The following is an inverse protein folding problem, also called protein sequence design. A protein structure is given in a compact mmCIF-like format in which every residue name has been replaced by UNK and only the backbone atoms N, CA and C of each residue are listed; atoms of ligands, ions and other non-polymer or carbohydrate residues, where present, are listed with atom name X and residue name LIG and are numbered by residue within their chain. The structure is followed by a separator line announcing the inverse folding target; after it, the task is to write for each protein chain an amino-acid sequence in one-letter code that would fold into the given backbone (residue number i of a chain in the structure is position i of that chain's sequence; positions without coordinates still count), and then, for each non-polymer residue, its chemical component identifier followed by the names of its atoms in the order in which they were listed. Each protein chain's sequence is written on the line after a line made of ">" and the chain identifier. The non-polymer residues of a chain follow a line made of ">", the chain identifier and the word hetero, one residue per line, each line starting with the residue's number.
data_IF_557903353773
#
_entry.id   IF_557903353773
#
_cell.length_a   1.000
_cell.length_b   1.000
_cell.length_c   1.000
_cell.angle_alpha   90.00
_cell.angle_beta   90.00
_cell.angle_gamma   90.00
#
_symmetry.space_group_name_H-M   'P 1'
#
loop_
_entity.id
_entity.type
_entity.pdbx_description
1 polymer ?
#
# COMPACT_ATOMS: atom_id res chain seq x y z
N UNK A 1 14.49 -6.65 5.61
CA UNK A 1 14.60 -7.25 4.34
C UNK A 1 13.22 -7.33 3.50
N UNK A 2 11.91 -8.05 3.76
CA UNK A 2 10.69 -8.05 3.26
C UNK A 2 10.53 -6.30 2.42
N UNK A 3 10.41 -5.54 3.33
CA UNK A 3 9.97 -4.28 2.94
C UNK A 3 11.14 -3.38 1.84
N UNK A 4 12.20 -3.83 1.77
CA UNK A 4 13.14 -3.19 1.21
C UNK A 4 13.09 -4.16 -0.28
N UNK A 5 12.96 -5.38 -0.16
CA UNK A 5 12.70 -6.09 -1.73
C UNK A 5 11.13 -5.92 -2.31
N UNK A 6 10.26 -5.29 -1.57
CA UNK A 6 9.07 -5.06 -1.90
C UNK A 6 9.04 -3.69 -2.53
N UNK A 7 9.63 -2.73 -2.26
CA UNK A 7 9.94 -1.12 -2.69
C UNK A 7 10.60 -1.77 -3.94
N UNK A 8 11.71 -1.71 -4.25
CA UNK A 8 12.39 -2.27 -5.19
C UNK A 8 11.31 -3.54 -6.42
N UNK A 9 11.19 -4.46 -6.13
CA UNK A 9 10.07 -5.21 -6.76
C UNK A 9 8.81 -4.24 -7.27
N UNK A 10 8.50 -3.51 -6.48
CA UNK A 10 6.82 -2.58 -6.68
C UNK A 10 7.38 -1.65 -8.15
N UNK A 11 8.36 -0.79 -7.85
CA UNK A 11 8.57 0.02 -8.88
C UNK A 11 9.22 -0.68 -10.04
N UNK A 12 9.98 -1.73 -9.97
CA UNK A 12 10.27 -2.50 -10.97
C UNK A 12 8.96 -3.15 -11.86
N UNK A 13 8.28 -3.26 -11.25
CA UNK A 13 7.18 -4.33 -12.04
C UNK A 13 6.30 -3.39 -12.89
N UNK A 14 5.88 -1.96 -11.93
CA UNK A 14 5.23 -1.22 -12.91
C UNK A 14 5.82 -0.53 -14.12
N UNK A 15 7.46 -0.58 -13.93
CA UNK A 15 8.22 0.40 -14.91
C UNK A 15 7.99 -0.58 -15.76
N UNK A 16 8.48 -2.17 -15.88
CA UNK A 16 8.37 -3.04 -17.15
C UNK A 16 6.90 -3.13 -17.60
N UNK A 17 5.82 -2.78 -16.98
CA UNK A 17 4.30 -2.89 -17.22
C UNK A 17 4.14 -1.41 -18.35
N UNK A 18 4.76 -0.61 -18.28
CA UNK A 18 5.03 0.68 -18.61
C UNK A 18 5.74 0.65 -20.12
N UNK A 19 7.01 -0.37 -19.86
CA UNK A 19 7.85 -0.37 -20.76
C UNK A 19 7.72 -1.05 -21.58
N UNK A 20 6.72 -1.84 -21.33
CA UNK A 20 5.47 -3.12 -22.27
C UNK A 20 4.68 -2.04 -23.36
N UNK A 21 4.66 -1.26 -23.00
CA UNK A 21 2.94 -0.32 -23.90
C UNK A 21 1.93 -0.48 -23.21
N UNK A 22 1.97 -0.73 -21.94
CA UNK A 22 0.54 -0.57 -21.00
C UNK A 22 0.69 0.56 -20.80
N UNK A 23 -0.50 1.09 -20.57
CA UNK A 23 -1.53 2.10 -19.99
C UNK A 23 -0.93 2.24 -18.62
N UNK A 24 -0.33 3.90 -18.09
CA UNK A 24 0.22 4.38 -16.75
C UNK A 24 -0.97 3.58 -15.86
N UNK A 25 -2.16 3.83 -15.87
CA UNK A 25 -3.54 3.24 -15.30
C UNK A 25 -3.59 1.86 -15.10
N UNK A 26 -2.97 0.90 -15.92
CA UNK A 26 -3.30 -0.33 -16.29
C UNK A 26 -2.10 -0.76 -15.26
N UNK A 27 -1.09 -0.71 -15.97
CA UNK A 27 0.39 -0.85 -14.81
C UNK A 27 0.12 -0.59 -13.56
N UNK A 28 0.05 1.09 -12.54
CA UNK A 28 -0.25 1.19 -11.56
C UNK A 28 -1.13 0.40 -10.33
N UNK A 29 -2.44 0.14 -11.07
CA UNK A 29 -3.53 -0.30 -10.65
C UNK A 29 -3.09 -2.44 -10.43
N UNK A 30 -2.70 -2.58 -11.55
CA UNK A 30 -2.40 -4.20 -11.54
C UNK A 30 -1.48 -4.20 -10.13
N UNK A 31 -0.24 -3.02 -10.15
CA UNK A 31 0.35 -3.30 -9.01
C UNK A 31 0.34 -3.32 -7.60
N UNK A 32 -0.79 -2.27 -7.62
CA UNK A 32 -1.24 -1.59 -6.53
C UNK A 32 -2.17 -2.79 -6.00
N UNK A 33 -2.90 -3.54 -7.00
CA UNK A 33 -3.78 -4.91 -6.50
C UNK A 33 -2.78 -6.32 -5.72
N UNK A 34 -1.72 -6.61 -7.03
CA UNK A 34 -0.78 -7.48 -6.31
C UNK A 34 -0.52 -7.33 -5.49
N UNK A 35 -0.03 -6.39 -4.52
CA UNK A 35 0.93 -5.72 -3.41
C UNK A 35 -0.15 -5.80 -2.45
N UNK A 36 -1.36 -5.27 -2.69
CA UNK A 36 -2.44 -5.14 -1.89
C UNK A 36 -3.25 -7.02 -1.34
N UNK A 37 -3.17 -7.62 -2.58
CA UNK A 37 -3.30 -8.67 -2.18
C UNK A 37 -2.12 -9.81 -1.51
N UNK A 38 -0.82 -9.66 -1.81
CA UNK A 38 -0.01 -10.49 -1.29
C UNK A 38 -0.01 -9.92 0.56
N UNK A 39 -0.30 -8.34 1.08
CA UNK A 39 -0.65 -8.07 1.68
C UNK A 39 -1.21 -8.63 2.65
N UNK A 40 -2.90 -8.57 2.22
CA UNK A 40 -3.43 -9.03 2.67
C UNK A 40 -3.83 -11.03 3.19
N UNK A 41 -3.26 -11.72 2.04
CA UNK A 41 -3.07 -12.76 2.50
C UNK A 41 -1.95 -13.24 3.23
N UNK A 42 -1.18 -12.41 3.60
CA UNK A 42 0.03 -11.76 4.58
C UNK A 42 -0.95 -11.85 5.66
N UNK A 43 -1.88 -10.47 6.64
CA UNK A 43 -2.43 -10.53 6.97
C UNK A 43 -3.23 -11.69 7.90
N UNK A 44 -3.88 -12.25 6.91
CA UNK A 44 -4.85 -13.56 7.30
C UNK A 44 -4.33 -14.78 7.80
N UNK A 45 -2.98 -14.72 7.17
CA UNK A 45 -1.87 -16.01 7.27
C UNK A 45 -1.55 -15.68 9.22
N UNK A 46 -1.43 -14.73 9.11
CA UNK A 46 -0.58 -14.35 10.36
C UNK A 46 -1.46 -14.17 11.17
N UNK A 47 -2.93 -14.07 11.08
CA UNK A 47 -4.60 -14.39 12.13
C UNK A 47 -4.73 -15.66 12.21
N UNK A 48 -4.53 -16.74 11.41
CA UNK A 48 -5.37 -17.89 11.29
C UNK A 48 -4.02 -19.03 11.66
N UNK A 49 -2.37 -18.55 11.21
CA UNK A 49 -1.20 -19.80 11.45
C UNK A 49 -0.04 -19.23 12.28
N UNK A 50 -0.51 -17.98 12.62
CA UNK A 50 1.02 -17.54 13.42
C UNK A 50 1.20 -18.16 14.91
N UNK A 51 1.45 -19.30 15.33
CA UNK A 51 1.43 -19.36 16.37
C UNK A 51 2.74 -19.71 16.85
N UNK A 52 3.56 -19.81 16.05
CA UNK A 52 5.22 -19.48 16.84
C UNK A 52 6.04 -17.81 16.50
N UNK A 53 6.48 -17.24 16.99
CA UNK A 53 7.67 -16.24 17.11
C UNK A 53 7.93 -16.67 15.32
N UNK A 54 8.53 -17.41 14.83
CA UNK A 54 9.32 -17.60 13.58
C UNK A 54 8.24 -17.17 12.72
N UNK A 55 6.84 -18.08 12.82
CA UNK A 55 6.41 -18.10 11.60
C UNK A 55 5.15 -16.36 11.64
N UNK A 56 5.13 -16.02 12.80
CA UNK A 56 4.65 -14.63 12.91
C UNK A 56 6.07 -13.51 11.70
N UNK A 57 6.96 -13.53 12.31
CA UNK A 57 8.14 -12.74 11.95
C UNK A 57 7.98 -13.06 10.11
N UNK A 58 7.64 -14.39 9.48
CA UNK A 58 7.77 -14.47 8.60
C UNK A 58 6.32 -14.09 7.83
N UNK A 59 5.36 -14.13 8.39
CA UNK A 59 4.19 -13.51 7.62
C UNK A 59 4.33 -11.95 7.94
N UNK A 60 4.72 -11.56 8.59
CA UNK A 60 5.02 -10.05 8.75
C UNK A 60 6.01 -9.78 8.07
N UNK A 61 7.08 -10.44 7.29
CA UNK A 61 8.14 -9.88 6.33
C UNK A 61 7.02 -9.75 4.53
N UNK A 62 6.02 -10.61 4.53
CA UNK A 62 5.18 -10.88 3.46
C UNK A 62 4.11 -9.42 3.62
N UNK A 63 3.53 -9.08 5.04
CA UNK A 63 2.67 -8.14 4.99
C UNK A 63 3.97 -6.91 4.58
N UNK A 64 5.02 -7.01 5.26
CA UNK A 64 5.60 -5.54 4.88
C UNK A 64 6.47 -5.66 3.32
N UNK A 65 6.22 -6.57 2.54
CA UNK A 65 6.74 -6.52 1.37
C UNK A 65 5.64 -6.23 0.70
N UNK A 66 4.42 -6.77 0.49
CA UNK A 66 2.78 -5.96 0.15
C UNK A 66 2.85 -4.79 0.18
N UNK A 67 2.69 -4.00 1.41
CA UNK A 67 2.36 -2.81 1.81
C UNK A 67 3.35 -1.78 1.06
N UNK A 68 5.08 -2.58 0.98
CA UNK A 68 5.91 -1.85 0.40
C UNK A 68 5.68 -2.16 -1.38
N UNK A 69 5.62 -2.72 -1.82
CA UNK A 69 5.31 -3.08 -3.44
C UNK A 69 3.94 -1.85 -3.29
N UNK A 70 2.90 -1.88 -2.89
CA UNK A 70 1.69 -1.46 -2.77
C UNK A 70 1.85 0.53 -2.79
N UNK A 71 2.58 0.73 -1.78
CA UNK A 71 2.58 2.12 -1.02
C UNK A 71 3.55 2.72 -2.49
N UNK A 72 4.75 2.06 -2.65
CA UNK A 72 5.44 2.88 -3.53
C UNK A 72 4.97 3.09 -5.18
N UNK A 73 3.62 2.08 -5.47
CA UNK A 73 3.03 2.88 -6.16
C UNK A 73 2.03 3.79 -6.14
N UNK A 74 1.47 3.89 -5.09
CA UNK A 74 0.54 4.84 -4.34
C UNK A 74 1.01 6.08 -4.39
N UNK A 75 2.41 6.19 -4.48
CA UNK A 75 2.95 7.71 -3.96
C UNK A 75 3.74 8.34 -4.84
N UNK A 76 3.68 7.57 -6.20
CA UNK A 76 4.27 8.52 -7.43
C UNK A 76 2.67 8.47 -8.28
N UNK A 77 1.57 8.39 -7.76
CA UNK A 77 0.01 8.41 -7.98
C UNK A 77 -0.11 10.57 -8.20
N UNK A 78 0.72 11.40 -7.55
CA UNK A 78 0.36 12.59 -7.67
C UNK A 78 0.90 13.24 -9.06
N UNK A 79 2.68 12.35 -9.01
CA UNK A 79 3.09 12.57 -10.54
C UNK A 79 2.58 12.51 -12.11
N UNK A 80 2.13 10.97 -11.36
CA UNK A 80 1.27 10.14 -12.53
C UNK A 80 0.41 11.00 -13.25
N UNK A 81 -0.52 11.78 -12.28
CA UNK A 81 -1.59 12.53 -12.41
C UNK A 81 -1.53 14.12 -12.86
N UNK A 82 -0.57 15.23 -12.26
CA UNK A 82 -0.60 16.02 -12.09
C UNK A 82 0.83 16.54 -12.82
N UNK A 83 1.43 18.10 -13.03
CA UNK A 83 2.56 18.33 -13.23
C UNK A 83 2.69 19.72 -12.54
N UNK A 84 4.23 20.01 -12.34
CA UNK A 84 4.42 21.22 -12.09
C UNK A 84 4.18 21.46 -10.23
N UNK A 85 3.97 22.55 -9.66
CA UNK A 85 3.59 22.39 -8.84
C UNK A 85 2.66 22.05 -8.00
N UNK A 86 1.41 21.51 -8.54
CA UNK A 86 0.65 20.41 -8.34
C UNK A 86 0.59 19.32 -7.86
N UNK A 87 1.99 18.56 -8.15
CA UNK A 87 2.17 17.55 -7.53
C UNK A 87 2.46 17.40 -5.95
N UNK A 88 3.37 18.62 -6.00
CA UNK A 88 3.99 18.77 -4.69
C UNK A 88 2.83 19.03 -3.74
N UNK A 89 2.09 19.82 -3.89
CA UNK A 89 0.60 20.04 -2.67
C UNK A 89 0.00 18.78 -2.58
N UNK A 90 -0.37 18.06 -3.75
CA UNK A 90 -0.76 16.86 -3.88
C UNK A 90 -0.12 15.95 -2.56
N UNK A 91 0.76 15.54 -3.10
CA UNK A 91 1.83 14.88 -2.21
C UNK A 91 2.38 14.82 -0.59
N UNK A 92 2.06 16.33 -0.56
CA UNK A 92 1.98 16.81 1.06
C UNK A 92 0.64 16.86 1.55
N UNK A 93 -0.38 16.84 0.90
CA UNK A 93 -1.69 16.62 1.43
C UNK A 93 -1.68 15.42 2.21
N UNK A 94 -1.33 14.47 0.99
CA UNK A 94 -1.05 12.60 1.44
C UNK A 94 -0.53 12.48 2.13
N UNK A 95 0.89 12.92 2.37
CA UNK A 95 1.92 12.66 3.40
C UNK A 95 1.50 12.93 4.56
N UNK A 96 0.71 14.21 4.77
CA UNK A 96 0.11 14.63 6.34
C UNK A 96 -1.05 14.25 6.76
N UNK A 97 -1.82 13.77 5.92
CA UNK A 97 -2.92 12.30 6.46
C UNK A 97 -2.54 11.11 6.97
N UNK A 98 -1.17 10.49 6.57
CA UNK A 98 -0.52 9.37 6.55
C UNK A 98 0.22 9.36 8.00
N UNK A 99 1.16 10.58 7.86
CA UNK A 99 1.30 11.15 9.48
C UNK A 99 0.21 11.35 10.55
N UNK A 100 -1.05 11.47 10.21
CA UNK A 100 -1.60 11.75 11.34
C UNK A 100 -2.37 10.31 11.44
N UNK A 101 -2.95 9.57 10.77
CA UNK A 101 -3.46 8.41 10.62
C UNK A 101 -2.22 7.13 11.36
N UNK A 102 -0.88 7.47 11.71
CA UNK A 102 0.10 6.96 12.01
C UNK A 102 -0.12 7.44 13.54
N UNK A 103 -0.27 8.50 13.99
CA UNK A 103 0.00 9.34 15.43
C UNK A 103 -1.46 8.11 16.13
N UNK A 104 -2.73 8.47 15.17
CA UNK A 104 -3.76 8.02 16.02
C UNK A 104 -3.48 6.77 16.36
N UNK A 105 -3.14 5.30 15.51
CA UNK A 105 -2.25 4.12 15.48
C UNK A 105 -1.67 4.21 16.52
N UNK A 106 -0.85 5.02 17.04
CA UNK A 106 0.27 4.75 18.15
C UNK A 106 -0.49 4.94 19.70
N UNK A 107 -1.22 5.24 19.51
CA UNK A 107 -2.54 5.69 20.47
C UNK A 107 -3.67 4.94 21.22
N UNK A 108 -3.82 4.05 19.60
CA UNK A 108 -4.86 3.29 19.31
C UNK A 108 -4.53 1.88 19.78
N UNK A 109 -3.35 1.22 19.22
CA UNK A 109 -2.56 -0.17 19.72
C UNK A 109 -2.36 -0.51 20.09
N UNK A 110 -1.32 0.35 21.04
CA UNK A 110 -1.46 -0.37 22.90
C UNK A 110 -3.02 -0.73 23.34
N UNK A 111 -3.77 0.31 23.39
CA UNK A 111 -5.50 0.38 23.85
C UNK A 111 -5.86 -1.33 23.32
N UNK A 112 -5.64 -1.77 21.87
CA UNK A 112 -6.63 -2.49 21.76
C UNK A 112 -5.12 -3.91 21.83
N UNK A 113 -4.38 -4.03 21.71
CA UNK A 113 -3.63 -5.08 21.62
C UNK A 113 -3.20 -5.37 23.34
N UNK A 114 -3.96 -5.20 24.55
CA UNK A 114 -3.79 -5.25 25.83
C UNK A 114 -3.89 -6.85 25.86
N UNK A 115 -5.11 -7.45 24.82
CA UNK A 115 -5.07 -9.11 25.24
C UNK A 115 -4.16 -9.53 24.08
N UNK A 116 -4.74 -9.24 23.26
CA UNK A 116 -4.38 -9.94 21.60
C UNK A 116 -4.09 -9.04 20.65
N UNK A 117 -3.22 -9.24 19.62
CA UNK A 117 -2.65 -8.34 18.31
C UNK A 117 -3.78 -8.95 17.05
N UNK A 118 -4.36 -9.90 17.46
CA UNK A 118 -5.67 -10.10 16.19
C UNK A 118 -6.71 -9.08 15.85
N UNK A 119 -7.46 -8.76 16.67
CA UNK A 119 -7.97 -7.65 16.21
C UNK A 119 -7.48 -6.33 15.86
N UNK A 120 -6.14 -5.62 15.70
CA UNK A 120 -5.59 -4.82 14.82
C UNK A 120 -5.20 -5.52 13.51
N UNK A 121 -4.78 -6.46 13.45
CA UNK A 121 -4.25 -7.01 12.26
C UNK A 121 -6.30 -7.69 11.76
N UNK A 122 -7.24 -7.45 11.74
CA UNK A 122 -8.25 -7.76 11.52
C UNK A 122 -8.56 -6.76 11.02
N UNK A 123 -8.30 -5.23 11.73
CA UNK A 123 -8.99 -3.97 10.86
C UNK A 123 -7.66 -3.53 10.25
N UNK A 124 -6.39 -3.86 10.16
CA UNK A 124 -5.68 -3.56 8.87
C UNK A 124 -6.62 -4.47 7.78
N UNK A 125 -6.93 -6.16 7.82
CA UNK A 125 -7.10 -6.77 6.99
C UNK A 125 -8.19 -6.34 6.21
N UNK A 126 -9.34 -5.41 6.93
CA UNK A 126 -10.67 -4.42 5.83
C UNK A 126 -10.20 -3.48 5.77
N UNK A 127 -8.64 -2.39 6.19
CA UNK A 127 -8.17 -1.56 5.47
C UNK A 127 -7.74 -1.76 4.18
N UNK A 128 -7.16 -2.83 3.56
CA UNK A 128 -6.27 -2.91 2.39
C UNK A 128 -7.03 -2.89 1.38
N UNK A 129 -8.14 -4.00 1.63
CA UNK A 129 -9.71 -3.72 0.38
C UNK A 129 -10.32 -2.10 0.02
N UNK A 130 -10.24 -1.99 1.13
CA UNK A 130 -11.30 -0.51 1.10
C UNK A 130 -10.40 0.65 0.40
N UNK A 131 -9.00 0.81 0.83
CA UNK A 131 -7.52 1.38 0.14
C UNK A 131 -7.96 1.11 -1.35
N UNK A 132 -7.49 -0.27 -1.79
CA UNK A 132 -7.76 -0.66 -2.92
C UNK A 132 -9.18 0.18 -3.96
N UNK A 133 -10.31 -0.14 -3.36
CA UNK A 133 -11.72 0.40 -3.59
C UNK A 133 -11.60 1.93 -3.61
N UNK A 134 -11.11 2.62 -3.03
CA UNK A 134 -10.62 4.20 -2.85
C UNK A 134 -10.03 4.20 -3.93
N UNK A 135 -9.06 3.79 -4.17
CA UNK A 135 -8.09 4.14 -5.94
C UNK A 135 -8.83 4.24 -7.04
N UNK A 136 -9.58 2.71 -7.27
CA UNK A 136 -10.59 2.83 -8.31
C UNK A 136 -11.98 3.44 -8.04
N UNK A 137 -12.53 4.08 -7.06
CA UNK A 137 -13.83 5.01 -6.97
C UNK A 137 -13.39 6.23 -7.46
N UNK A 138 -11.93 6.87 -6.61
CA UNK A 138 -11.64 7.88 -7.00
C UNK A 138 -10.71 8.60 -7.87
N UNK A 139 -9.60 7.48 -8.35
CA UNK A 139 -8.51 7.54 -9.97
C UNK A 139 -9.11 6.72 -10.81
N UNK A 140 -10.09 6.93 -11.01
CA UNK A 140 -10.69 6.13 -12.37
C UNK A 140 -10.10 5.94 -13.43
N UNK A 141 -9.23 6.72 -13.94
CA UNK A 141 -8.16 6.90 -15.31
C UNK A 141 -6.61 7.48 -14.04
N UNK A 142 -5.67 7.19 -14.37
CA UNK A 142 -4.51 7.77 -13.97
C UNK A 142 -3.45 8.14 -15.21
N UNK A 143 -4.16 9.13 -15.60
CA UNK A 143 -2.93 9.79 -16.69
C UNK A 143 -2.66 11.56 -16.41
N UNK A 144 -2.27 11.83 -17.27
CA UNK A 144 -1.66 13.13 -16.77
C UNK A 144 -3.42 14.26 -16.84
N UNK A 145 -3.68 14.96 -16.50
CA UNK A 145 -4.60 15.56 -16.56
C UNK A 145 -4.48 17.09 -17.17
N UNK A 146 -3.05 17.31 -17.38
CA UNK A 146 -2.36 18.29 -18.01
C UNK A 146 -1.91 17.66 -19.09
N UNK A 147 -1.98 18.20 -20.66
CA UNK A 147 -1.10 17.80 -22.01
C UNK A 147 -0.17 18.87 -21.57
N UNK A 148 0.90 18.41 -21.53
CA UNK A 148 2.11 19.66 -21.79
C UNK A 148 1.83 19.79 -23.34
#
# INVERSE_FOLDING_TARGET
>A
MGAAIGSISGGYYSGKLISKGNTVNKARKTAIVIGAAIMFLGLVAAILFANTPLKFVIMAAFVLFGFQFTIGNIQTLPSDLFSGKSVGSLARIGGSIAVFAVIIMNFLVPVISQKSFVPIFMMFAVFVPLGVLAIYTFAKNIAPVEKN
#
